data_IF_529554184651
#
_entry.id   IF_529554184651
#
_cell.length_a   1.000
_cell.length_b   1.000
_cell.length_c   1.000
_cell.angle_alpha   90.00
_cell.angle_beta   90.00
_cell.angle_gamma   90.00
#
_symmetry.space_group_name_H-M   'P 1'
#
loop_
_entity.id
_entity.type
_entity.pdbx_description
1 polymer ?
#
# COMPACT_ATOMS: atom_id res chain seq x y z
N UNK A 1 -29.33 27.79 -29.74
CA UNK A 1 -28.74 27.98 -28.75
C UNK A 1 -28.49 26.18 -28.27
N UNK A 2 -26.99 26.60 -28.22
CA UNK A 2 -26.52 24.94 -27.96
C UNK A 2 -24.98 25.05 -27.97
N UNK A 3 -24.32 25.32 -26.72
CA UNK A 3 -23.12 24.89 -26.61
C UNK A 3 -22.61 23.82 -26.76
N UNK A 4 -22.04 23.52 -27.91
CA UNK A 4 -20.87 21.95 -27.92
C UNK A 4 -19.47 22.10 -26.99
N UNK A 5 -19.85 21.75 -25.93
CA UNK A 5 -18.19 21.89 -25.17
C UNK A 5 -17.26 20.95 -26.27
N UNK A 6 -16.48 20.72 -27.25
CA UNK A 6 -15.70 20.61 -27.77
C UNK A 6 -14.47 20.34 -26.64
N UNK A 7 -14.06 19.16 -26.26
CA UNK A 7 -12.34 18.98 -25.26
C UNK A 7 -11.80 18.90 -26.47
N UNK A 8 -10.81 19.98 -26.89
CA UNK A 8 -9.48 20.30 -27.55
C UNK A 8 -8.27 18.95 -27.05
N UNK A 9 -8.40 17.86 -27.66
CA UNK A 9 -7.31 17.18 -26.88
C UNK A 9 -5.94 17.92 -27.54
N UNK A 10 -4.95 18.13 -26.36
CA UNK A 10 -3.84 18.59 -27.00
C UNK A 10 -2.70 17.70 -27.76
N UNK A 11 -2.30 18.21 -29.53
CA UNK A 11 -1.62 17.60 -29.77
C UNK A 11 -0.21 17.13 -29.48
N UNK A 12 0.56 17.37 -28.21
CA UNK A 12 1.46 17.37 -27.97
C UNK A 12 1.89 16.52 -26.98
N UNK A 13 0.94 15.41 -26.59
CA UNK A 13 0.93 14.44 -25.87
C UNK A 13 2.26 13.07 -26.01
N UNK A 14 3.21 13.82 -26.41
CA UNK A 14 3.98 13.09 -26.55
C UNK A 14 5.00 11.98 -25.55
N UNK A 15 4.19 10.87 -25.59
CA UNK A 15 4.80 10.03 -24.45
C UNK A 15 6.18 9.78 -23.94
N UNK A 16 6.72 10.17 -22.73
CA UNK A 16 7.61 10.09 -22.32
C UNK A 16 7.57 8.64 -21.38
N UNK A 17 8.05 7.96 -22.31
CA UNK A 17 7.98 6.52 -21.25
C UNK A 17 8.58 6.37 -19.62
N UNK A 18 7.68 6.00 -18.90
CA UNK A 18 8.42 5.26 -18.05
C UNK A 18 9.51 4.93 -17.68
N UNK A 19 11.06 5.08 -17.15
CA UNK A 19 11.72 4.10 -17.55
C UNK A 19 11.68 2.88 -17.51
N UNK A 20 11.39 1.82 -18.31
CA UNK A 20 10.83 0.38 -17.98
C UNK A 20 12.23 -0.22 -17.04
N UNK A 21 11.38 -1.00 -15.80
CA UNK A 21 12.56 -1.25 -15.13
C UNK A 21 12.46 -2.56 -15.72
N UNK A 22 13.70 -2.81 -15.90
CA UNK A 22 14.32 -3.55 -16.46
C UNK A 22 15.40 -4.11 -15.37
N UNK A 23 14.53 -4.86 -14.85
CA UNK A 23 15.16 -6.31 -13.59
C UNK A 23 14.29 -7.46 -14.60
N UNK A 24 14.28 -7.09 -16.15
CA UNK A 24 13.70 -8.87 -16.32
C UNK A 24 15.08 -9.56 -16.30
N UNK A 25 15.04 -10.83 -16.63
CA UNK A 25 16.06 -11.55 -17.13
C UNK A 25 16.64 -11.46 -18.03
N UNK A 26 17.82 -11.44 -18.44
CA UNK A 26 18.12 -10.86 -20.09
C UNK A 26 17.69 -11.80 -20.85
N UNK A 27 17.43 -10.94 -21.96
CA UNK A 27 16.33 -11.57 -23.13
C UNK A 27 17.23 -13.03 -23.57
N UNK A 28 18.45 -12.65 -23.80
CA UNK A 28 19.72 -13.90 -24.47
C UNK A 28 20.33 -14.12 -23.75
N UNK A 29 20.43 -14.80 -22.94
CA UNK A 29 21.83 -15.39 -22.15
C UNK A 29 22.67 -16.01 -23.09
N UNK A 30 23.79 -15.97 -22.66
CA UNK A 30 25.07 -16.81 -23.33
C UNK A 30 26.37 -17.26 -23.13
N UNK A 31 26.02 -16.62 -21.63
CA UNK A 31 27.28 -17.55 -20.58
C UNK A 31 26.89 -17.99 -19.48
N UNK A 32 27.59 -19.10 -19.20
CA UNK A 32 27.26 -19.80 -17.98
C UNK A 32 26.49 -19.13 -16.70
N UNK A 33 27.09 -17.64 -16.41
CA UNK A 33 27.20 -16.89 -15.59
C UNK A 33 26.22 -15.93 -15.86
N UNK A 34 25.80 -15.41 -17.05
CA UNK A 34 24.27 -15.09 -18.02
C UNK A 34 23.23 -16.11 -17.45
N UNK A 35 23.24 -16.98 -17.74
CA UNK A 35 22.35 -18.24 -17.39
C UNK A 35 21.65 -18.10 -15.69
N UNK A 36 22.98 -18.17 -15.09
CA UNK A 36 22.96 -17.97 -13.85
C UNK A 36 21.86 -16.57 -13.29
N UNK A 37 22.15 -15.65 -13.26
CA UNK A 37 22.04 -14.01 -13.20
C UNK A 37 20.67 -14.24 -13.68
N UNK A 38 19.83 -14.99 -14.80
CA UNK A 38 18.83 -14.55 -15.80
C UNK A 38 18.57 -16.05 -14.93
N UNK A 39 18.68 -17.07 -14.26
CA UNK A 39 18.27 -18.05 -13.44
C UNK A 39 17.38 -17.46 -12.18
N UNK A 40 18.24 -16.59 -11.52
CA UNK A 40 17.74 -16.53 -10.29
C UNK A 40 17.09 -14.75 -10.25
N UNK A 41 16.97 -14.28 -11.58
CA UNK A 41 16.08 -13.13 -11.48
C UNK A 41 14.91 -13.50 -11.54
N UNK A 42 14.71 -14.43 -12.68
CA UNK A 42 13.27 -15.40 -12.73
C UNK A 42 12.56 -15.76 -12.00
N UNK A 43 13.35 -16.68 -10.99
CA UNK A 43 13.20 -17.16 -9.85
C UNK A 43 12.65 -16.39 -9.05
N UNK A 44 13.47 -15.59 -8.14
CA UNK A 44 13.08 -14.30 -7.52
C UNK A 44 11.82 -13.60 -8.13
N UNK A 45 12.01 -13.31 -8.96
CA UNK A 45 10.73 -12.57 -10.01
C UNK A 45 8.97 -13.86 -9.55
N UNK A 46 9.50 -14.74 -9.38
CA UNK A 46 8.12 -16.09 -9.54
C UNK A 46 7.68 -15.65 -8.27
N UNK A 47 8.86 -15.58 -7.23
CA UNK A 47 8.63 -15.77 -6.14
C UNK A 47 7.73 -14.46 -5.37
N UNK A 48 8.07 -13.35 -6.30
CA UNK A 48 7.32 -11.82 -5.93
C UNK A 48 5.75 -11.79 -6.78
N UNK A 49 6.09 -12.62 -8.01
CA UNK A 49 4.65 -12.64 -8.10
C UNK A 49 3.56 -13.48 -7.43
N UNK A 50 3.90 -14.41 -7.10
CA UNK A 50 3.30 -15.69 -6.16
C UNK A 50 2.77 -15.08 -4.45
N UNK A 51 3.81 -14.29 -4.32
CA UNK A 51 3.62 -13.18 -3.08
C UNK A 51 2.50 -12.25 -3.12
N UNK A 52 2.21 -11.93 -4.35
CA UNK A 52 1.54 -10.76 -4.97
C UNK A 52 0.62 -11.63 -5.13
N UNK A 53 0.07 -12.60 -5.39
CA UNK A 53 -1.26 -13.37 -5.84
C UNK A 53 -1.92 -13.82 -4.71
N UNK A 54 -1.09 -14.19 -3.63
CA UNK A 54 -1.39 -14.86 -2.40
C UNK A 54 -1.35 -14.00 -1.48
N UNK A 55 -1.62 -12.18 -1.92
CA UNK A 55 -2.16 -11.40 -1.34
C UNK A 55 -0.68 -10.52 -0.15
N UNK A 56 0.54 -11.47 -0.16
CA UNK A 56 1.38 -10.81 0.71
C UNK A 56 2.31 -9.86 0.33
N UNK A 57 2.07 -9.53 -0.78
CA UNK A 57 2.79 -8.14 -1.29
C UNK A 57 1.20 -7.33 -2.18
N UNK A 58 1.16 -6.39 -1.61
CA UNK A 58 0.23 -4.84 -1.86
C UNK A 58 0.64 -4.70 -3.30
N UNK A 59 2.05 -4.72 -3.80
CA UNK A 59 2.45 -4.16 -5.08
C UNK A 59 3.61 -5.05 -5.28
N UNK A 60 4.26 -4.62 -6.60
CA UNK A 60 5.16 -5.35 -7.10
C UNK A 60 5.43 -5.03 -8.72
N UNK A 61 6.53 -5.52 -9.20
CA UNK A 61 6.61 -5.44 -10.82
C UNK A 61 5.29 -5.84 -11.10
N UNK A 62 5.15 -5.65 -12.37
CA UNK A 62 4.38 -6.68 -13.63
C UNK A 62 5.33 -7.80 -14.15
N UNK A 63 5.43 -8.96 -13.46
CA UNK A 63 5.77 -9.97 -13.65
C UNK A 63 5.00 -10.91 -14.93
N UNK A 64 6.13 -11.54 -15.92
CA UNK A 64 6.01 -12.37 -17.43
C UNK A 64 6.17 -13.54 -16.96
N UNK A 65 5.77 -14.31 -16.18
CA UNK A 65 5.08 -15.58 -15.28
C UNK A 65 5.41 -16.59 -16.26
N UNK A 66 5.28 -16.75 -17.53
CA UNK A 66 5.60 -17.43 -18.69
C UNK A 66 6.84 -16.93 -19.12
N UNK A 67 7.43 -16.17 -18.99
CA UNK A 67 8.86 -15.88 -19.50
C UNK A 67 9.69 -16.16 -18.74
N UNK A 68 9.71 -16.23 -17.23
CA UNK A 68 10.22 -16.08 -16.52
C UNK A 68 10.26 -17.92 -16.14
N UNK A 69 9.18 -18.39 -16.11
CA UNK A 69 9.06 -19.78 -16.26
C UNK A 69 9.61 -20.75 -17.15
N UNK A 70 9.75 -20.10 -18.71
CA UNK A 70 10.37 -20.61 -19.62
C UNK A 70 12.09 -20.72 -19.18
N UNK A 71 12.51 -19.14 -18.35
CA UNK A 71 14.16 -18.93 -18.57
C UNK A 71 14.32 -20.11 -17.48
N UNK A 72 13.68 -20.41 -15.92
CA UNK A 72 14.04 -21.35 -15.27
C UNK A 72 14.00 -22.60 -15.76
N UNK A 73 13.31 -23.27 -16.52
CA UNK A 73 13.26 -24.26 -16.85
C UNK A 73 14.20 -24.82 -18.07
N UNK A 74 14.59 -23.65 -19.02
CA UNK A 74 15.48 -23.51 -19.64
C UNK A 74 16.99 -24.06 -19.32
N UNK A 75 16.60 -23.32 -18.20
CA UNK A 75 18.39 -23.14 -17.01
C UNK A 75 18.66 -24.35 -16.96
N UNK A 76 17.94 -25.06 -16.46
CA UNK A 76 17.67 -26.53 -15.90
C UNK A 76 17.90 -27.48 -16.88
N UNK A 77 17.34 -27.29 -17.86
CA UNK A 77 17.15 -28.66 -19.15
C UNK A 77 18.78 -28.02 -19.83
N UNK A 78 18.96 -27.31 -20.37
CA UNK A 78 19.36 -27.26 -20.89
C UNK A 78 21.13 -26.71 -20.23
N UNK A 79 21.29 -26.25 -19.05
CA UNK A 79 22.32 -25.87 -18.55
C UNK A 79 22.59 -26.35 -17.18
N UNK A 80 22.10 -27.26 -16.77
CA UNK A 80 21.74 -27.95 -15.58
C UNK A 80 21.79 -26.59 -14.61
N UNK A 81 21.69 -25.50 -14.44
CA UNK A 81 21.45 -24.46 -13.23
C UNK A 81 20.49 -24.49 -13.03
N UNK A 82 20.17 -24.28 -11.37
CA UNK A 82 19.41 -23.75 -10.23
C UNK A 82 19.65 -22.92 -9.98
N UNK A 83 18.12 -21.79 -9.94
CA UNK A 83 17.86 -20.89 -9.08
C UNK A 83 19.08 -21.12 -7.88
N UNK A 84 19.85 -19.79 -7.10
CA UNK A 84 20.64 -20.43 -6.20
C UNK A 84 19.31 -19.69 -4.83
N UNK A 85 19.90 -20.32 -3.57
CA UNK A 85 18.82 -20.26 -2.12
C UNK A 85 18.80 -18.76 -1.91
N UNK A 86 19.86 -18.19 -2.07
CA UNK A 86 20.29 -16.56 -2.10
C UNK A 86 19.36 -15.44 -3.01
N UNK A 87 19.00 -16.03 -4.57
CA UNK A 87 18.34 -15.44 -5.05
C UNK A 87 17.55 -14.13 -4.94
N UNK A 88 16.96 -14.37 -3.84
CA UNK A 88 15.81 -13.33 -3.32
C UNK A 88 16.62 -11.99 -2.80
N UNK A 89 17.40 -12.62 -1.90
CA UNK A 89 18.50 -11.72 -0.74
C UNK A 89 19.27 -10.72 -1.79
N UNK A 90 19.80 -11.27 -3.07
CA UNK A 90 20.87 -10.14 -3.83
C UNK A 90 19.86 -9.18 -4.56
N UNK A 91 18.43 -10.09 -5.35
CA UNK A 91 17.60 -9.08 -5.45
C UNK A 91 16.47 -7.65 -4.71
N UNK A 92 17.00 -8.23 -3.45
CA UNK A 92 16.28 -7.49 -2.42
C UNK A 92 17.57 -6.09 -1.97
N UNK A 93 18.53 -6.41 -2.14
CA UNK A 93 19.64 -5.95 -2.07
C UNK A 93 20.56 -5.03 -2.79
N UNK A 94 20.13 -5.70 -4.08
CA UNK A 94 19.91 -4.65 -5.69
C UNK A 94 19.01 -3.63 -5.79
N UNK A 95 17.53 -3.90 -5.65
CA UNK A 95 16.61 -2.87 -5.57
C UNK A 95 16.46 -2.39 -4.20
N UNK A 96 17.20 -2.48 -2.79
CA UNK A 96 17.73 -1.42 -1.90
C UNK A 96 18.52 -0.39 -2.35
N UNK A 97 19.77 -0.55 -3.10
CA UNK A 97 20.28 0.51 -3.25
C UNK A 97 20.09 1.84 -4.20
N UNK A 98 18.63 1.24 -4.59
CA UNK A 98 18.04 2.44 -5.54
C UNK A 98 17.10 3.28 -4.92
N UNK A 99 16.55 2.95 -3.66
CA UNK A 99 15.78 3.45 -2.58
C UNK A 99 16.64 4.62 -2.73
N UNK A 100 17.70 4.52 -2.15
CA UNK A 100 18.33 5.90 -1.61
C UNK A 100 18.98 6.95 -2.49
N UNK A 101 18.84 6.62 -3.70
CA UNK A 101 18.60 7.59 -5.09
C UNK A 101 17.15 8.41 -5.01
N UNK A 102 16.26 7.64 -5.15
CA UNK A 102 14.58 7.99 -5.25
C UNK A 102 13.96 8.91 -4.18
N UNK A 103 14.67 8.44 -3.17
CA UNK A 103 13.65 9.47 -1.93
C UNK A 103 14.23 11.03 -2.30
N UNK A 104 15.37 11.24 -3.06
CA UNK A 104 15.88 12.71 -3.49
C UNK A 104 14.81 13.28 -4.86
N UNK A 105 13.92 12.75 -5.28
CA UNK A 105 13.27 13.12 -6.40
C UNK A 105 12.35 12.69 -6.85
N UNK A 106 11.13 13.32 -5.98
CA UNK A 106 9.52 13.02 -5.78
C UNK A 106 9.12 13.72 -7.38
N UNK A 107 8.44 12.81 -7.95
CA UNK A 107 7.48 13.01 -9.25
C UNK A 107 5.81 13.04 -8.79
N UNK A 108 5.39 14.30 -8.98
CA UNK A 108 4.10 14.91 -8.39
C UNK A 108 3.37 13.99 -9.12
N UNK A 109 3.28 12.76 -9.74
CA UNK A 109 1.97 12.38 -10.06
C UNK A 109 1.73 10.65 -9.71
N UNK A 110 2.56 10.57 -8.32
CA UNK A 110 2.15 9.09 -7.46
C UNK A 110 1.67 9.56 -6.36
N UNK A 111 0.34 9.79 -6.30
CA UNK A 111 0.41 9.52 -4.28
C UNK A 111 0.76 9.12 -3.34
N UNK A 112 1.22 9.33 -2.41
CA UNK A 112 2.42 8.61 -1.08
C UNK A 112 1.59 7.46 -1.03
N UNK A 113 2.39 6.36 -0.68
CA UNK A 113 1.24 5.40 -0.04
C UNK A 113 0.79 5.73 1.26
N UNK A 114 -0.26 5.38 1.62
CA UNK A 114 -0.66 5.77 3.03
C UNK A 114 -0.70 4.50 3.76
N UNK A 115 -0.08 4.91 5.21
CA UNK A 115 0.50 4.17 6.10
C UNK A 115 -0.78 3.79 7.15
N UNK A 116 -0.96 2.89 7.64
CA UNK A 116 -1.86 2.44 8.54
C UNK A 116 -0.80 2.14 9.88
N UNK A 117 -2.13 2.65 11.11
CA UNK A 117 -1.87 2.04 12.43
C UNK A 117 -3.09 2.29 13.19
N UNK A 118 -3.07 1.12 14.27
CA UNK A 118 -3.75 0.60 15.29
C UNK A 118 -3.54 1.72 16.57
N UNK A 119 -4.05 2.07 17.26
CA UNK A 119 -3.90 3.06 18.54
C UNK A 119 -3.65 1.40 19.47
N UNK A 120 -4.94 1.05 19.74
CA UNK A 120 -5.30 -0.54 20.48
C UNK A 120 -5.22 -0.15 21.79
N UNK A 121 -3.94 -0.65 22.64
CA UNK A 121 -3.61 -0.19 24.14
C UNK A 121 -2.34 0.58 24.25
N UNK A 122 -1.87 0.84 23.39
CA UNK A 122 0.11 1.08 23.18
C UNK A 122 -0.39 2.68 23.92
N UNK A 123 0.33 2.44 24.73
CA UNK A 123 0.85 3.97 24.95
C UNK A 123 1.14 5.08 24.04
N UNK A 124 0.86 6.29 24.30
CA UNK A 124 1.18 8.10 23.86
C UNK A 124 2.56 7.42 22.96
N UNK A 125 3.32 7.76 23.83
CA UNK A 125 4.80 7.69 23.31
C UNK A 125 5.21 6.33 22.43
N UNK A 126 5.22 5.43 22.79
CA UNK A 126 4.93 4.51 21.80
C UNK A 126 4.27 4.47 20.42
N UNK A 127 3.39 5.28 20.51
CA UNK A 127 2.30 5.47 19.21
C UNK A 127 3.05 6.52 18.15
N UNK A 128 3.18 7.44 19.14
CA UNK A 128 4.28 8.39 18.73
C UNK A 128 6.02 8.45 17.91
N UNK A 129 6.39 7.35 18.90
CA UNK A 129 7.40 6.75 18.49
C UNK A 129 7.40 6.19 17.07
N UNK A 130 6.44 5.24 16.82
CA UNK A 130 6.20 4.57 15.39
C UNK A 130 5.21 5.76 14.45
N UNK A 131 5.03 6.61 14.69
CA UNK A 131 4.29 7.80 13.74
C UNK A 131 6.00 8.45 13.35
N UNK A 132 6.97 9.00 14.20
CA UNK A 132 8.39 9.64 13.94
C UNK A 132 8.77 8.61 13.06
N UNK A 133 9.06 7.80 13.45
CA UNK A 133 10.13 6.43 13.04
C UNK A 133 9.67 6.70 11.56
N UNK A 134 8.22 6.44 11.11
CA UNK A 134 7.98 6.55 9.77
C UNK A 134 7.70 7.92 9.34
N UNK A 135 8.13 8.62 9.38
CA UNK A 135 8.15 10.40 9.01
C UNK A 135 6.34 10.70 8.51
N UNK A 136 5.50 9.72 9.60
CA UNK A 136 3.85 10.51 9.22
C UNK A 136 4.28 12.20 9.65
N UNK A 137 3.63 12.50 8.73
CA UNK A 137 3.01 14.43 8.91
C UNK A 137 1.53 14.53 9.27
N UNK A 138 0.84 13.94 8.93
CA UNK A 138 -0.58 13.68 9.12
C UNK A 138 -1.19 12.04 9.75
N UNK A 139 -1.64 12.27 10.81
CA UNK A 139 -2.81 11.11 10.95
C UNK A 139 -3.99 11.38 10.66
N UNK A 140 -4.72 10.77 9.87
CA UNK A 140 -5.88 10.24 9.80
C UNK A 140 -7.08 9.28 10.40
N UNK A 141 -7.51 10.04 11.25
CA UNK A 141 -8.09 9.27 12.08
C UNK A 141 -9.66 8.77 11.39
N UNK A 142 -10.28 7.49 10.88
CA UNK A 142 -11.33 7.01 10.45
C UNK A 142 -11.93 6.05 11.30
N UNK A 143 -11.61 6.39 12.74
CA UNK A 143 -12.80 5.83 13.31
C UNK A 143 -14.52 6.45 13.52
N UNK A 144 -15.18 6.10 13.01
CA UNK A 144 -16.34 6.72 13.09
C UNK A 144 -17.13 7.15 14.15
N UNK A 145 -16.23 6.57 15.51
CA UNK A 145 -16.15 7.17 16.79
C UNK A 145 -15.33 7.83 17.26
N UNK A 146 -14.10 8.72 17.13
CA UNK A 146 -13.02 8.89 17.77
C UNK A 146 -13.17 9.13 19.41
N UNK A 147 -14.26 9.47 20.02
CA UNK A 147 -14.52 9.19 21.48
C UNK A 147 -14.31 7.83 22.47
N UNK A 148 -13.30 8.38 22.83
CA UNK A 148 -13.29 6.77 23.58
C UNK A 148 -13.00 6.72 25.06
N UNK A 149 -14.10 6.57 26.01
CA UNK A 149 -13.57 6.92 27.65
C UNK A 149 -12.82 5.53 28.32
N UNK A 150 -12.45 4.65 27.81
CA UNK A 150 -11.72 3.34 28.27
C UNK A 150 -9.74 3.86 27.53
N UNK A 151 -9.89 4.93 26.57
CA UNK A 151 -8.32 5.22 26.02
C UNK A 151 -8.37 6.90 25.65
N UNK A 152 -8.81 7.49 26.69
CA UNK A 152 -8.99 8.65 27.09
C UNK A 152 -7.82 9.96 25.68
N UNK A 153 -6.76 9.38 25.99
CA UNK A 153 -5.94 10.11 25.12
C UNK A 153 -5.77 9.72 23.73
N UNK A 154 -6.22 8.87 23.47
CA UNK A 154 -7.08 8.62 21.98
C UNK A 154 -8.07 9.11 21.59
N UNK A 155 -8.79 9.87 22.79
CA UNK A 155 -9.96 10.43 22.64
C UNK A 155 -10.21 11.49 21.29
N UNK A 156 -11.19 12.45 21.64
CA UNK A 156 -11.50 12.60 20.29
C UNK A 156 -10.28 14.52 20.52
N UNK A 157 -10.08 14.95 21.72
CA UNK A 157 -9.88 16.29 21.64
C UNK A 157 -8.38 16.22 22.40
N UNK A 158 -8.25 15.14 23.30
CA UNK A 158 -6.85 14.46 23.46
C UNK A 158 -5.67 14.38 22.44
N UNK A 159 -5.69 13.82 21.56
CA UNK A 159 -5.31 13.18 20.78
C UNK A 159 -4.92 14.47 19.72
N UNK A 160 -5.70 15.14 19.60
CA UNK A 160 -4.78 16.50 18.00
C UNK A 160 -3.75 17.58 18.99
N UNK A 161 -4.17 17.10 20.21
CA UNK A 161 -3.33 18.33 21.36
C UNK A 161 -1.83 17.68 21.54
N UNK A 162 -1.66 16.57 21.89
CA UNK A 162 -1.05 15.68 21.77
C UNK A 162 0.31 15.38 20.66
N UNK A 163 -0.70 15.34 19.48
CA UNK A 163 0.12 14.95 18.15
C UNK A 163 0.46 16.33 17.94
N UNK A 164 0.38 17.42 18.03
CA UNK A 164 0.21 19.23 17.86
C UNK A 164 2.07 19.11 18.35
N UNK A 165 2.45 18.42 19.69
CA UNK A 165 3.51 18.85 20.65
C UNK A 165 4.51 17.64 20.27
N UNK A 166 4.07 16.85 19.51
CA UNK A 166 5.06 16.13 18.39
C UNK A 166 5.15 16.41 16.61
N UNK A 167 4.79 17.55 16.61
CA UNK A 167 4.60 18.38 15.36
C UNK A 167 3.90 17.41 14.19
N UNK A 168 3.08 16.64 14.63
CA UNK A 168 2.47 15.84 13.93
C UNK A 168 0.96 16.23 13.65
N UNK A 169 0.21 16.50 12.18
CA UNK A 169 -1.05 17.11 12.36
C UNK A 169 -2.29 16.18 12.67
N UNK A 170 -3.59 16.46 12.63
CA UNK A 170 -4.62 15.93 12.81
C UNK A 170 -5.86 15.80 11.91
N UNK A 171 -6.34 14.73 11.56
CA UNK A 171 -7.06 15.27 11.21
C UNK A 171 -8.57 13.89 10.89
N UNK A 172 -10.14 14.23 10.98
CA UNK A 172 -10.73 12.69 11.38
C UNK A 172 -12.13 12.85 10.21
N UNK A 173 -11.61 11.82 10.18
CA UNK A 173 -12.72 11.27 8.81
C UNK A 173 -13.48 10.29 9.01
N UNK A 174 -14.67 10.74 9.44
CA UNK A 174 -15.99 9.36 10.22
C UNK A 174 -15.93 8.86 8.62
N UNK A 175 -16.34 9.48 7.50
CA UNK A 175 -17.10 8.71 6.31
C UNK A 175 -16.34 7.56 5.80
N UNK A 176 -14.99 7.48 6.40
CA UNK A 176 -13.99 6.36 6.30
C UNK A 176 -14.74 5.23 7.30
N UNK A 177 -15.40 5.62 8.39
CA UNK A 177 -15.27 4.57 9.25
C UNK A 177 -15.54 3.18 9.00
N UNK A 178 -14.89 2.05 9.86
CA UNK A 178 -15.84 0.70 9.95
C UNK A 178 -16.94 0.25 10.57
N UNK A 179 -17.39 1.18 11.76
CA UNK A 179 -18.53 0.87 12.57
C UNK A 179 -19.85 1.33 11.34
N UNK A 180 -20.74 0.15 10.76
CA UNK A 180 -21.49 0.21 9.88
C UNK A 180 -22.53 -1.16 9.97
N UNK A 181 -23.83 -0.83 9.65
CA UNK A 181 -24.48 -1.76 9.72
C UNK A 181 -25.19 -1.96 8.20
N UNK A 182 -25.27 -3.53 7.74
CA UNK A 182 -25.58 -4.06 6.50
C UNK A 182 -26.90 -3.62 6.19
N UNK A 183 -27.04 -2.92 4.75
CA UNK A 183 -28.09 -2.82 3.95
C UNK A 183 -29.37 -4.21 4.25
N UNK A 184 -30.85 -4.02 4.27
CA UNK A 184 -31.65 -4.90 4.49
C UNK A 184 -31.82 -5.41 2.63
N UNK A 185 -31.16 -6.81 2.62
CA UNK A 185 -30.60 -7.05 1.04
C UNK A 185 -29.14 -6.88 0.45
N UNK A 186 -28.85 -6.46 1.56
CA UNK A 186 -26.66 -6.13 1.31
C UNK A 186 -26.21 -7.60 -0.11
N UNK A 187 -26.32 -6.77 -1.35
CA UNK A 187 -25.26 -7.72 -2.30
C UNK A 187 -24.01 -8.11 -1.78
N UNK A 188 -23.61 -7.84 -0.63
CA UNK A 188 -22.34 -7.86 -0.21
C UNK A 188 -22.82 -9.27 0.69
N UNK A 189 -23.46 -10.41 0.67
CA UNK A 189 -23.83 -11.25 1.57
C UNK A 189 -22.74 -12.56 1.84
N UNK A 190 -21.42 -12.14 0.76
CA UNK A 190 -20.94 -13.39 1.34
C UNK A 190 -19.74 -13.33 2.63
N UNK A 191 -19.75 -11.94 2.95
CA UNK A 191 -19.57 -11.43 4.48
C UNK A 191 -20.01 -11.91 5.41
N UNK A 192 -19.41 -13.14 6.40
CA UNK A 192 -20.67 -13.75 7.48
C UNK A 192 -20.83 -12.72 8.47
N UNK A 193 -19.85 -11.89 8.71
CA UNK A 193 -19.58 -10.88 9.89
C UNK A 193 -20.40 -9.90 9.54
N UNK A 194 -21.34 -9.17 9.72
CA UNK A 194 -22.33 -8.16 9.94
C UNK A 194 -21.25 -6.60 9.85
N UNK A 195 -20.74 -6.26 10.60
CA UNK A 195 -19.70 -5.64 10.67
C UNK A 195 -18.73 -5.04 9.55
N UNK A 196 -18.07 -6.04 8.77
CA UNK A 196 -17.50 -6.30 7.71
C UNK A 196 -18.54 -5.99 6.43
N UNK A 197 -19.76 -6.88 6.50
CA UNK A 197 -20.78 -7.16 5.53
C UNK A 197 -21.37 -5.00 5.80
N UNK A 198 -21.78 -4.40 6.33
CA UNK A 198 -21.95 -3.24 6.95
C UNK A 198 -20.91 -2.02 6.26
N UNK A 199 -19.95 -2.36 6.43
CA UNK A 199 -18.87 -1.59 5.94
C UNK A 199 -18.45 -1.91 4.18
N UNK A 200 -18.47 -3.15 3.42
CA UNK A 200 -18.57 -3.33 2.58
C UNK A 200 -19.72 -2.91 1.33
N UNK A 201 -21.19 -2.96 2.00
CA UNK A 201 -22.42 -1.86 1.62
C UNK A 201 -22.02 -0.23 1.62
N UNK A 202 -21.19 0.47 2.97
CA UNK A 202 -20.90 1.63 3.02
C UNK A 202 -20.07 2.14 1.88
N UNK A 203 -18.59 1.36 1.43
CA UNK A 203 -17.86 1.57 0.19
C UNK A 203 -18.50 1.89 -0.72
N UNK A 204 -20.09 1.45 -1.17
CA UNK A 204 -20.36 1.70 -2.49
C UNK A 204 -20.88 3.39 -2.28
N UNK A 205 -21.13 3.79 -0.90
CA UNK A 205 -21.66 5.65 -0.98
C UNK A 205 -21.27 6.39 -1.43
N UNK A 206 -22.07 7.68 -1.59
CA UNK A 206 -21.23 9.09 -2.19
C UNK A 206 -20.19 9.01 -0.78
N UNK A 207 -20.76 9.47 0.16
CA UNK A 207 -20.02 9.47 1.77
C UNK A 207 -18.45 8.82 1.62
N UNK A 208 -18.38 7.79 1.32
CA UNK A 208 -17.37 7.15 1.56
C UNK A 208 -16.67 7.53 0.22
N UNK A 209 -17.07 7.17 -0.75
CA UNK A 209 -16.74 8.55 -2.09
C UNK A 209 -15.69 9.45 -1.87
N UNK A 210 -16.25 10.34 -1.63
CA UNK A 210 -15.86 11.92 -0.84
C UNK A 210 -15.05 11.97 0.05
N UNK A 211 -14.91 10.86 1.19
CA UNK A 211 -13.49 10.75 1.84
C UNK A 211 -12.57 10.29 1.46
N UNK A 212 -12.68 9.21 0.55
CA UNK A 212 -11.76 8.17 -0.41
C UNK A 212 -11.35 9.65 -1.12
N UNK A 213 -11.60 10.70 -1.82
CA UNK A 213 -11.07 11.65 -2.44
C UNK A 213 -10.21 12.68 -1.52
N UNK A 214 -10.62 13.35 -0.38
CA UNK A 214 -10.90 13.97 0.37
C UNK A 214 -8.67 13.40 1.09
N UNK A 215 -8.67 12.01 1.38
CA UNK A 215 -7.90 11.45 1.66
C UNK A 215 -6.86 10.93 0.43
N UNK A 216 -7.05 10.90 -0.30
CA UNK A 216 -6.44 10.86 -1.48
C UNK A 216 -5.78 12.21 -1.87
N UNK A 217 -6.24 13.17 -1.57
CA UNK A 217 -5.79 14.56 -2.01
C UNK A 217 -4.96 15.12 -0.79
N UNK A 218 -5.12 14.66 0.61
CA UNK A 218 -3.96 14.68 1.61
C UNK A 218 -2.57 13.71 1.75
N UNK A 219 -2.82 12.57 0.73
CA UNK A 219 -1.37 11.78 1.10
C UNK A 219 -1.18 12.36 -0.60
N UNK A 220 -1.58 13.22 -1.03
CA UNK A 220 -0.77 13.89 -2.24
C UNK A 220 0.08 14.65 -2.16
N UNK A 221 -0.37 15.53 -0.69
CA UNK A 221 0.73 16.46 -0.41
C UNK A 221 1.82 16.39 0.89
N UNK A 222 1.22 15.10 1.43
CA UNK A 222 1.66 14.66 2.97
C UNK A 222 2.04 13.57 3.13
N UNK A 223 2.57 12.77 4.09
CA UNK A 223 3.09 11.59 4.30
C UNK A 223 1.60 10.94 5.40
N UNK A 224 0.64 10.82 4.78
CA UNK A 224 -0.50 10.26 5.86
C UNK A 224 -0.59 9.06 6.51
N UNK A 225 -0.83 8.55 7.66
CA UNK A 225 -1.33 7.59 8.51
C UNK A 225 -2.63 7.42 8.46
N UNK A 226 -3.38 6.36 8.81
CA UNK A 226 -4.66 5.82 8.93
C UNK A 226 -5.06 5.42 10.36
N UNK A 227 -5.41 6.10 10.48
CA UNK A 227 -5.77 5.06 12.17
C UNK A 227 -7.10 4.47 12.63
N UNK A 228 -7.34 3.74 13.01
CA UNK A 228 -7.99 3.12 13.72
C UNK A 228 -8.03 2.05 15.21
N UNK A 229 -9.08 1.99 15.93
CA UNK A 229 -9.00 1.55 17.25
C UNK A 229 -8.03 0.01 17.08
N UNK A 230 -8.21 -0.89 16.16
CA UNK A 230 -7.50 -2.43 16.10
C UNK A 230 -6.38 -2.59 16.22
N UNK A 231 -5.32 -3.21 16.92
CA UNK A 231 -4.00 -3.06 16.29
C UNK A 231 -3.27 -3.86 15.05
N UNK A 232 -4.50 -4.73 14.64
CA UNK A 232 -3.61 -5.44 13.80
C UNK A 232 -5.43 -5.34 12.75
N UNK A 233 -4.55 -4.47 11.16
CA UNK A 233 -5.35 -4.39 10.18
C UNK A 233 -6.91 -5.40 9.43
N UNK A 234 -6.31 -6.96 10.00
CA UNK A 234 -7.18 -7.87 9.51
C UNK A 234 -8.36 -8.30 9.85
N UNK A 235 -8.33 -7.76 11.44
CA UNK A 235 -9.64 -7.62 12.24
C UNK A 235 -10.03 -6.31 12.00
N UNK A 236 -9.91 -5.19 11.32
CA UNK A 236 -10.79 -4.24 11.58
C UNK A 236 -11.11 -3.65 9.74
N UNK A 237 -11.82 -2.94 9.60
CA UNK A 237 -12.42 -2.49 8.81
C UNK A 237 -11.14 -2.06 7.77
N UNK A 238 -9.82 -1.51 7.79
CA UNK A 238 -8.68 -1.73 7.33
C UNK A 238 -8.11 -3.09 6.51
N UNK A 239 -8.99 -4.35 6.37
CA UNK A 239 -9.09 -5.23 6.24
C UNK A 239 -9.43 -5.42 4.47
N UNK A 240 -10.24 -4.34 4.31
CA UNK A 240 -11.17 -4.59 3.00
C UNK A 240 -11.39 -2.83 2.45
N UNK A 241 -10.44 -1.93 2.82
CA UNK A 241 -10.09 -0.88 2.50
C UNK A 241 -9.63 -1.06 1.09
N UNK A 242 -9.38 0.20 0.11
CA UNK A 242 -9.07 0.38 -1.57
C UNK A 242 -7.63 0.15 -1.96
N UNK A 243 -6.95 -1.36 -1.70
CA UNK A 243 -6.10 -1.55 -1.26
C UNK A 243 -4.56 -1.25 -2.38
N UNK A 244 -5.52 -0.11 -3.69
CA UNK A 244 -3.71 0.30 -4.13
C UNK A 244 -2.94 1.60 -3.67
N UNK A 245 -3.89 2.09 -2.56
CA UNK A 245 -3.20 2.89 -2.06
C UNK A 245 -2.38 3.06 -0.50
N UNK A 246 -2.84 1.53 0.28
CA UNK A 246 -2.17 1.35 1.33
C UNK A 246 -1.35 0.24 1.51
N UNK A 247 -0.22 0.73 1.78
CA UNK A 247 0.73 0.03 2.72
C UNK A 247 0.29 -0.37 4.23
N UNK A 248 0.76 -1.70 3.99
CA UNK A 248 0.48 -2.32 5.47
C UNK A 248 0.65 -1.65 6.54
N UNK A 249 1.07 -2.12 7.34
CA UNK A 249 0.97 -2.09 9.21
C UNK A 249 2.54 -1.39 9.26
N UNK A 250 2.40 -0.46 9.90
CA UNK A 250 3.35 0.38 10.43
C UNK A 250 4.53 -0.99 11.19
N UNK A 251 5.39 -1.36 10.97
CA UNK A 251 6.09 -2.69 11.89
C UNK A 251 6.38 -2.35 13.03
N UNK A 252 5.59 -3.20 14.25
CA UNK A 252 5.82 -2.94 15.05
C UNK A 252 7.31 -3.30 15.38
N UNK A 253 8.13 -2.26 16.03
CA UNK A 253 9.38 -2.58 16.67
C UNK A 253 10.08 -3.37 17.76
N UNK A 254 10.35 -4.66 16.90
CA UNK A 254 10.98 -5.79 17.56
C UNK A 254 12.29 -5.23 18.48
N UNK A 255 12.10 -4.98 19.73
CA UNK A 255 13.43 -4.86 20.55
C UNK A 255 14.42 -5.33 20.25
#
# INVERSE_FOLDING_TARGET
MGEEVRYGGDPQRKQNPMPKITVSPPNDPRTPEEWQAACDAADALLKLDAARIYGLLSRGPEVDAERCWEIVHHARELHGIEPSEDAVEKLVAELGAWRTAAILERHPTQAAPVLTIGHSTRTFELFAGLLRANGVERLVDVRRFAASGRHSRFGGDALPALLRGEGIGYWHLPGLGGRRRPLPGSPNAGWRNEGFRGYADHMGTPEFREGLGRLLELAGRERACLMCSEAVWWRCHRRISPTPWWCGACPSSTS
#
